data_IF_670009290558
#
_entry.id   IF_670009290558
#
_cell.length_a   1.000
_cell.length_b   1.000
_cell.length_c   1.000
_cell.angle_alpha   90.00
_cell.angle_beta   90.00
_cell.angle_gamma   90.00
#
_symmetry.space_group_name_H-M   'P 1'
#
loop_
_entity.id
_entity.type
_entity.pdbx_description
1 polymer ?
#
# COMPACT_ATOMS: atom_id res chain seq x y z
N UNK A 1 -4.69 6.66 32.43
CA UNK A 1 -5.87 6.26 31.72
C UNK A 1 -5.07 5.99 30.43
N UNK A 2 -5.10 4.66 29.87
CA UNK A 2 -4.06 3.99 28.39
C UNK A 2 -5.55 4.10 27.53
N UNK A 3 -5.07 5.49 26.82
CA UNK A 3 -5.93 5.03 25.41
C UNK A 3 -5.66 3.56 24.58
N UNK A 4 -6.44 3.24 24.71
CA UNK A 4 -6.33 2.07 23.70
C UNK A 4 -6.25 2.53 22.51
N UNK A 5 -5.53 1.94 21.36
CA UNK A 5 -5.27 2.46 20.38
C UNK A 5 -7.08 1.95 19.71
N UNK A 6 -7.09 2.80 18.74
CA UNK A 6 -8.80 2.39 18.18
C UNK A 6 -8.61 1.29 17.78
N UNK A 7 -9.36 0.17 17.69
CA UNK A 7 -9.52 -0.74 17.02
C UNK A 7 -9.75 -0.82 15.44
N UNK A 8 -8.82 -1.29 14.76
CA UNK A 8 -8.62 -0.99 13.43
C UNK A 8 -10.36 -1.43 12.72
N UNK A 9 -11.13 -2.28 13.17
CA UNK A 9 -12.29 -2.90 12.77
C UNK A 9 -13.08 -1.23 12.78
N UNK A 10 -12.80 -0.75 13.33
CA UNK A 10 -13.83 0.48 12.79
C UNK A 10 -13.72 1.60 11.60
N UNK A 11 -12.85 0.66 10.43
CA UNK A 11 -12.02 1.82 9.42
C UNK A 11 -12.85 1.25 8.53
N UNK A 12 -13.37 2.85 7.92
CA UNK A 12 -14.15 2.94 6.80
C UNK A 12 -13.53 2.50 5.42
N UNK A 13 -13.36 1.72 5.24
CA UNK A 13 -12.68 0.94 3.73
C UNK A 13 -13.25 1.10 2.64
N UNK A 14 -13.74 1.39 1.85
CA UNK A 14 -14.30 2.12 0.55
C UNK A 14 -13.59 0.74 -0.36
N UNK A 15 -13.95 0.09 -1.36
CA UNK A 15 -13.82 -0.54 -2.48
C UNK A 15 -13.22 0.52 -3.72
N UNK A 16 -11.74 0.49 -3.75
CA UNK A 16 -11.23 1.33 -4.52
C UNK A 16 -10.57 2.38 -3.73
N UNK A 17 -10.45 2.28 -2.88
CA UNK A 17 -9.88 3.22 -1.51
C UNK A 17 -8.02 2.74 -1.92
N UNK A 18 -7.50 3.71 -2.01
CA UNK A 18 -5.84 4.58 -2.23
C UNK A 18 -5.51 4.89 -1.10
N UNK A 19 -4.74 4.56 -0.17
CA UNK A 19 -4.40 4.72 1.24
C UNK A 19 -3.10 5.29 1.18
N UNK A 20 -2.48 6.67 1.54
CA UNK A 20 -1.39 6.82 2.33
C UNK A 20 -1.43 6.19 3.87
N UNK A 21 -0.18 6.13 4.01
CA UNK A 21 -0.12 5.90 5.71
C UNK A 21 1.29 5.87 5.99
N UNK A 22 1.78 6.44 6.91
CA UNK A 22 3.18 7.02 7.60
C UNK A 22 3.45 6.68 8.75
N UNK A 23 4.72 6.34 9.16
CA UNK A 23 5.13 6.16 9.73
C UNK A 23 6.57 7.02 10.24
N UNK A 24 7.24 6.47 11.81
CA UNK A 24 8.65 6.57 11.70
C UNK A 24 9.32 5.05 12.01
N UNK A 25 10.84 5.18 11.59
CA UNK A 25 11.22 4.21 11.83
C UNK A 25 10.69 2.49 11.11
N UNK A 26 12.12 1.69 11.01
CA UNK A 26 11.44 0.07 10.65
C UNK A 26 11.35 -0.57 11.72
N UNK A 27 11.41 -1.80 11.52
CA UNK A 27 11.56 -2.98 12.46
C UNK A 27 9.88 -3.45 13.16
N UNK A 28 9.68 -3.42 14.43
CA UNK A 28 8.60 -4.26 15.16
C UNK A 28 7.65 -3.01 14.92
N UNK A 29 7.72 -1.94 15.07
CA UNK A 29 6.33 -1.19 15.25
C UNK A 29 5.68 -1.05 13.24
N UNK A 30 6.83 -1.01 12.50
CA UNK A 30 6.17 -1.20 11.17
C UNK A 30 5.60 -2.65 11.04
N UNK A 31 6.22 -3.83 11.51
CA UNK A 31 5.25 -5.24 11.18
C UNK A 31 4.28 -4.88 11.79
N UNK A 32 4.35 -4.75 13.27
CA UNK A 32 3.06 -4.56 13.80
C UNK A 32 1.89 -4.24 13.16
N UNK A 33 2.20 -2.89 12.46
CA UNK A 33 1.10 -2.15 11.16
C UNK A 33 0.61 -2.87 10.05
N UNK A 34 1.69 -3.33 9.51
CA UNK A 34 1.29 -4.42 8.32
C UNK A 34 0.95 -6.44 8.89
N UNK A 35 1.41 -6.72 9.85
CA UNK A 35 0.86 -7.86 10.46
C UNK A 35 -0.80 -7.68 11.03
N UNK A 36 -1.41 -6.59 11.53
CA UNK A 36 -2.91 -5.79 11.82
C UNK A 36 -3.45 -5.54 10.39
N UNK A 37 -3.06 -5.04 9.45
CA UNK A 37 -3.51 -4.71 8.33
C UNK A 37 -3.49 -6.02 7.73
N UNK A 38 -2.96 -6.74 7.19
CA UNK A 38 -2.74 -8.10 6.38
C UNK A 38 -3.74 -9.00 7.01
N UNK A 39 -3.75 -9.22 8.57
CA UNK A 39 -4.89 -9.77 9.03
C UNK A 39 -6.22 -9.73 9.27
N UNK A 40 -6.81 -8.73 9.20
CA UNK A 40 -7.86 -7.88 8.54
C UNK A 40 -8.37 -8.02 7.22
N UNK A 41 -7.71 -8.12 5.93
CA UNK A 41 -7.36 -8.67 4.73
C UNK A 41 -8.24 -10.36 4.90
N UNK A 42 -7.35 -10.63 5.74
CA UNK A 42 -7.31 -12.27 5.51
C UNK A 42 -8.38 -13.34 6.59
N UNK A 43 -8.92 -12.07 7.82
CA UNK A 43 -9.92 -12.72 8.34
C UNK A 43 -11.49 -11.63 7.58
N UNK A 44 -11.45 -11.20 6.70
CA UNK A 44 -12.54 -10.61 5.57
C UNK A 44 -12.18 -11.06 4.63
N UNK A 45 -11.72 -12.54 4.49
CA UNK A 45 -11.75 -13.65 3.24
C UNK A 45 -11.14 -13.21 2.26
N UNK A 46 -10.45 -11.98 2.25
CA UNK A 46 -10.01 -11.60 1.15
C UNK A 46 -8.33 -12.03 0.63
N UNK A 47 -7.81 -11.72 -0.39
CA UNK A 47 -6.60 -12.56 -1.03
C UNK A 47 -5.62 -10.90 -0.43
N UNK A 48 -4.86 -11.42 -0.20
CA UNK A 48 -3.99 -10.19 0.38
C UNK A 48 -2.29 -10.29 -0.34
N UNK A 49 -2.18 -8.98 -0.57
CA UNK A 49 -0.27 -8.73 -1.46
C UNK A 49 0.67 -7.96 -0.20
N UNK A 50 1.66 -7.90 -0.26
CA UNK A 50 2.54 -7.15 0.71
C UNK A 50 3.72 -6.99 -0.16
N UNK A 51 3.68 -5.74 -0.67
CA UNK A 51 4.99 -5.59 -1.32
C UNK A 51 6.04 -5.11 -0.77
N UNK A 52 7.41 -5.38 -0.18
CA UNK A 52 7.84 -5.20 1.04
C UNK A 52 9.76 -5.72 0.80
N UNK A 53 10.09 -4.98 1.36
CA UNK A 53 11.73 -5.77 1.96
C UNK A 53 11.59 -7.04 2.39
N UNK A 54 12.75 -8.13 1.90
CA UNK A 54 12.42 -9.42 2.46
C UNK A 54 12.80 -9.76 3.77
N UNK A 55 13.47 -9.11 4.44
CA UNK A 55 13.35 -9.41 6.23
C UNK A 55 12.39 -8.37 6.70
N UNK A 56 11.16 -8.00 6.56
CA UNK A 56 9.73 -7.38 6.67
C UNK A 56 8.98 -8.81 5.85
N UNK A 57 9.17 -9.12 4.78
CA UNK A 57 7.91 -9.96 4.79
C UNK A 57 8.39 -11.34 5.17
N UNK A 58 9.28 -12.05 5.86
CA UNK A 58 9.68 -12.56 6.66
C UNK A 58 9.25 -12.17 7.55
N UNK A 59 9.30 -11.30 8.64
CA UNK A 59 9.23 -11.19 10.12
C UNK A 59 7.59 -11.40 10.00
N UNK A 60 6.84 -10.73 8.85
CA UNK A 60 5.19 -10.78 8.86
C UNK A 60 4.94 -11.70 9.05
N UNK A 61 5.28 -12.70 8.11
CA UNK A 61 4.71 -14.06 7.50
C UNK A 61 4.69 -14.76 8.84
N UNK A 62 6.16 -14.66 9.31
CA UNK A 62 6.24 -15.06 10.90
C UNK A 62 5.14 -15.10 12.19
N UNK A 63 4.68 -13.99 12.07
CA UNK A 63 3.30 -13.23 12.80
C UNK A 63 1.86 -13.35 12.52
N UNK A 64 1.73 -13.69 11.14
CA UNK A 64 0.04 -13.54 10.59
C UNK A 64 -0.03 -14.95 11.69
N UNK A 65 -1.51 -15.37 12.19
CA UNK A 65 -1.88 -16.12 12.44
C UNK A 65 -1.96 -17.67 11.87
N UNK A 66 -1.37 -18.77 11.90
CA UNK A 66 -1.74 -19.57 10.79
C UNK A 66 -2.87 -20.07 9.81
N UNK A 67 -3.93 -19.82 11.23
CA UNK A 67 -5.35 -20.35 10.79
C UNK A 67 -6.07 -19.24 9.89
N UNK A 68 -5.32 -18.02 9.38
CA UNK A 68 -5.83 -17.57 8.20
C UNK A 68 -4.76 -17.57 7.09
N UNK A 69 -3.99 -18.89 7.67
CA UNK A 69 -3.51 -18.90 5.90
C UNK A 69 -3.94 -20.28 5.71
N UNK A 70 -5.06 -20.57 6.21
CA UNK A 70 -5.68 -21.90 5.36
C UNK A 70 -6.04 -22.13 3.98
N UNK A 71 -5.51 -21.34 3.04
CA UNK A 71 -5.73 -21.57 1.89
C UNK A 71 -5.03 -21.23 0.77
N UNK A 72 -4.30 -22.12 0.58
CA UNK A 72 -2.88 -21.68 -0.41
C UNK A 72 -3.02 -20.18 -1.54
N UNK A 73 -2.26 -19.39 -1.31
CA UNK A 73 -1.96 -18.42 -2.41
C UNK A 73 -3.05 -17.09 -1.63
N UNK A 74 -3.68 -17.40 -0.55
CA UNK A 74 -4.22 -15.86 0.14
C UNK A 74 -3.45 -15.28 0.45
N UNK A 75 -2.18 -15.23 0.93
CA UNK A 75 -1.32 -14.21 0.85
C UNK A 75 -0.02 -14.45 0.34
N UNK A 76 0.23 -13.26 -0.69
CA UNK A 76 1.60 -13.37 -1.35
C UNK A 76 2.39 -12.13 -0.93
N UNK A 77 3.80 -12.99 -0.71
CA UNK A 77 4.63 -11.38 -0.28
C UNK A 77 5.92 -11.53 -2.32
N UNK A 78 5.69 -10.04 -2.32
CA UNK A 78 6.89 -9.47 -3.26
C UNK A 78 7.48 -8.53 -2.85
N UNK A 79 8.91 -8.88 -3.48
CA UNK A 79 9.72 -8.20 -2.64
C UNK A 79 10.66 -7.10 -4.13
N UNK A 80 11.87 -6.41 -3.69
CA UNK A 80 11.72 -4.96 -4.63
C UNK A 80 12.57 -5.73 -5.38
N UNK A 81 13.30 -7.32 -5.40
CA UNK A 81 14.00 -7.38 -6.60
C UNK A 81 13.29 -8.56 -8.26
N UNK A 82 12.12 -8.14 -8.15
CA UNK A 82 11.27 -8.85 -9.02
C UNK A 82 10.74 -7.57 -10.40
N UNK A 83 11.31 -6.30 -10.20
CA UNK A 83 11.79 -5.68 -11.12
C UNK A 83 12.82 -5.34 -12.23
N UNK A 84 13.77 -6.49 -12.62
CA UNK A 84 14.29 -6.59 -13.46
C UNK A 84 13.79 -5.09 -14.86
N UNK A 85 14.94 -4.59 -14.37
CA UNK A 85 15.01 -3.40 -15.31
C UNK A 85 14.51 -2.06 -15.24
N UNK A 86 14.56 -2.17 -13.72
CA UNK A 86 13.87 -0.68 -13.20
C UNK A 86 12.56 0.10 -13.33
N UNK A 87 12.83 0.98 -11.97
CA UNK A 87 10.52 0.97 -12.65
C UNK A 87 9.73 1.85 -13.19
N UNK A 88 9.01 1.02 -13.81
CA UNK A 88 8.21 1.36 -15.11
C UNK A 88 7.06 1.56 -14.33
N UNK A 89 6.27 2.89 -15.17
CA UNK A 89 5.07 2.95 -14.31
C UNK A 89 3.95 2.11 -14.98
N UNK A 90 4.35 1.53 -16.28
CA UNK A 90 3.23 0.78 -17.03
C UNK A 90 3.32 -0.59 -16.59
N UNK A 91 4.77 -1.09 -16.61
CA UNK A 91 5.05 -2.53 -15.93
C UNK A 91 4.34 -2.73 -14.64
N UNK A 92 5.03 -1.74 -14.23
CA UNK A 92 4.02 -1.61 -12.33
C UNK A 92 2.49 -1.42 -12.19
N UNK A 93 1.97 -0.78 -13.02
CA UNK A 93 0.58 -0.61 -13.05
C UNK A 93 -0.13 -1.96 -13.85
N UNK A 94 0.43 -3.12 -14.84
CA UNK A 94 -0.45 -4.37 -15.28
C UNK A 94 0.51 -5.07 -14.33
N UNK A 95 1.40 -5.17 -13.56
CA UNK A 95 2.12 -5.99 -12.50
C UNK A 95 0.82 -6.13 -11.11
N UNK A 96 0.15 -4.42 -10.90
CA UNK A 96 -0.46 -4.87 -9.69
C UNK A 96 -2.54 -4.83 -10.26
N UNK A 97 -2.57 -4.62 -11.75
CA UNK A 97 -3.82 -5.08 -12.27
C UNK A 97 -3.65 -6.93 -12.84
N UNK A 98 -2.58 -7.31 -12.58
CA UNK A 98 -2.48 -8.48 -12.90
C UNK A 98 -2.90 -9.69 -11.44
N UNK A 99 -2.05 -9.12 -10.70
CA UNK A 99 -2.55 -9.18 -9.07
C UNK A 99 -4.34 -9.46 -8.82
N UNK A 100 -4.60 -8.59 -9.11
CA UNK A 100 -6.12 -8.01 -8.67
C UNK A 100 -6.94 -8.98 -9.54
N UNK A 101 -6.61 -8.95 -10.72
CA UNK A 101 -7.32 -9.79 -11.93
C UNK A 101 -7.22 -11.45 -11.26
N UNK A 102 -6.24 -11.86 -10.53
CA UNK A 102 -5.54 -13.53 -9.96
C UNK A 102 -6.46 -13.33 -9.23
N UNK A 103 -6.63 -12.52 -8.09
CA UNK A 103 -7.61 -12.85 -6.90
C UNK A 103 -9.11 -13.21 -6.92
N UNK A 104 -9.60 -12.09 -8.50
CA UNK A 104 -10.91 -12.28 -8.30
C UNK A 104 -11.04 -13.19 -9.56
N UNK A 105 -9.92 -14.23 -10.15
CA UNK A 105 -10.51 -15.15 -10.80
C UNK A 105 -10.28 -16.40 -9.71
N UNK A 106 -9.49 -16.08 -8.81
CA UNK A 106 -9.66 -17.34 -7.54
C UNK A 106 -10.56 -17.47 -6.73
N UNK A 107 -12.00 -16.19 -7.09
CA UNK A 107 -13.02 -16.61 -6.30
C UNK A 107 -12.57 -15.43 -4.96
N UNK A 108 -11.84 -14.60 -4.60
CA UNK A 108 -11.63 -13.84 -3.72
C UNK A 108 -13.04 -12.56 -4.40
N UNK A 109 -13.73 -12.04 -2.93
CA UNK A 109 -14.36 -10.87 -3.70
C UNK A 109 -13.19 -9.42 -3.64
N UNK A 110 -12.52 -9.49 -3.75
CA UNK A 110 -11.35 -7.84 -3.47
C UNK A 110 -9.78 -8.87 -3.06
N UNK A 111 -9.08 -7.65 -3.75
CA UNK A 111 -7.08 -7.58 -3.30
C UNK A 111 -7.40 -6.44 -2.16
N UNK A 112 -6.74 -7.04 -1.00
CA UNK A 112 -6.39 -6.37 0.09
C UNK A 112 -4.68 -5.79 -0.05
N UNK A 113 -4.20 -5.20 -0.80
CA UNK A 113 -2.66 -4.78 -1.46
C UNK A 113 -2.38 -3.97 0.04
N UNK A 114 -0.83 -4.11 -0.33
CA UNK A 114 0.07 -2.99 0.72
C UNK A 114 1.21 -2.90 0.26
N UNK A 115 2.06 -2.05 0.03
CA UNK A 115 3.07 -1.57 -0.41
C UNK A 115 4.20 -0.34 0.30
N UNK A 116 5.37 -1.02 0.97
CA UNK A 116 6.22 -0.09 1.50
C UNK A 116 7.40 0.83 -0.03
N UNK A 117 6.53 2.09 0.42
CA UNK A 117 7.49 2.49 -0.96
C UNK A 117 9.09 3.34 -0.36
N UNK A 118 9.46 2.44 0.69
CA UNK A 118 10.91 2.83 1.44
C UNK A 118 11.73 2.69 0.32
N UNK A 119 11.63 1.72 -0.33
CA UNK A 119 12.69 1.32 -1.43
C UNK A 119 12.78 2.07 -2.80
N UNK A 120 11.70 2.75 -2.99
CA UNK A 120 12.11 4.20 -3.93
C UNK A 120 12.63 4.91 -3.27
N UNK A 121 12.59 5.64 -2.38
CA UNK A 121 13.56 6.72 -1.62
C UNK A 121 14.86 6.49 -1.44
N UNK A 122 15.51 5.08 -1.67
CA UNK A 122 17.07 4.55 -1.74
C UNK A 122 17.34 5.46 -2.83
N UNK A 123 16.66 5.91 -4.23
CA UNK A 123 17.08 6.37 -5.37
C UNK A 123 16.41 7.48 -5.70
N UNK A 124 16.30 8.81 -4.94
CA UNK A 124 15.72 10.05 -5.15
C UNK A 124 16.18 11.40 -5.92
N UNK A 125 16.77 10.61 -7.29
CA UNK A 125 16.74 12.12 -8.30
C UNK A 125 15.31 12.16 -8.97
N UNK A 126 15.66 13.42 -8.96
CA UNK A 126 14.38 13.53 -9.83
C UNK A 126 13.56 13.34 -10.47
N UNK A 127 13.98 12.57 -11.55
CA UNK A 127 13.68 11.89 -12.53
C UNK A 127 12.40 10.24 -12.04
N UNK A 128 13.44 10.07 -11.25
CA UNK A 128 12.56 8.44 -10.34
C UNK A 128 11.69 9.15 -9.79
N UNK A 129 11.66 10.12 -9.34
CA UNK A 129 10.69 10.50 -7.97
C UNK A 129 9.06 11.07 -8.99
N UNK A 130 9.66 11.68 -10.17
CA UNK A 130 8.83 12.17 -11.18
C UNK A 130 7.97 10.97 -11.45
N UNK A 131 8.74 9.82 -11.64
CA UNK A 131 8.15 8.54 -11.95
C UNK A 131 7.01 7.77 -11.42
N UNK A 132 7.59 7.63 -10.38
CA UNK A 132 7.46 7.41 -8.93
C UNK A 132 5.49 8.10 -8.59
N UNK A 133 5.57 9.42 -8.33
CA UNK A 133 4.56 10.41 -8.25
C UNK A 133 3.27 9.97 -9.54
N UNK A 134 3.46 10.33 -10.36
CA UNK A 134 3.05 9.72 -11.55
C UNK A 134 2.54 8.07 -11.58
N UNK A 135 3.18 7.19 -11.41
CA UNK A 135 2.47 6.04 -10.88
C UNK A 135 1.55 5.99 -10.01
N UNK A 136 2.03 6.80 -8.62
CA UNK A 136 1.08 6.95 -7.42
C UNK A 136 -0.46 7.29 -7.95
N UNK A 137 0.04 8.38 -8.65
CA UNK A 137 -1.62 9.20 -9.53
C UNK A 137 -2.35 8.28 -10.17
N UNK A 138 -1.73 7.24 -10.99
CA UNK A 138 -2.22 6.51 -11.89
C UNK A 138 -3.05 5.36 -11.07
N UNK A 139 -2.52 4.74 -10.34
CA UNK A 139 -2.70 3.58 -9.49
C UNK A 139 -4.46 4.38 -8.74
N UNK A 140 -4.68 5.57 -8.74
CA UNK A 140 -5.94 6.04 -7.97
C UNK A 140 -7.16 5.52 -9.25
N UNK A 141 -6.97 5.51 -10.48
CA UNK A 141 -7.70 4.83 -11.84
C UNK A 141 -7.86 3.73 -11.50
N UNK A 142 -6.94 2.59 -11.42
CA UNK A 142 -6.77 1.28 -11.67
C UNK A 142 -7.73 0.69 -9.95
N UNK A 143 -7.48 1.56 -8.91
CA UNK A 143 -7.92 1.15 -8.09
C UNK A 143 -9.62 1.53 -7.93
N UNK A 144 -10.08 2.40 -8.82
CA UNK A 144 -11.52 2.50 -8.87
C UNK A 144 -12.27 1.52 -10.06
N UNK A 145 -11.61 0.84 -10.62
CA UNK A 145 -11.79 -0.33 -11.29
C UNK A 145 -11.84 -1.64 -11.00
N UNK A 146 -11.37 -1.82 -10.18
CA UNK A 146 -11.58 -3.22 -9.39
C UNK A 146 -12.40 -2.72 -7.61
N UNK A 147 -12.65 -3.94 -7.17
CA UNK A 147 -12.77 -4.53 -6.07
C UNK A 147 -11.40 -4.44 -4.77
N UNK A 148 -10.43 -3.38 -4.88
CA UNK A 148 -9.78 -3.56 -3.97
C UNK A 148 -8.71 -2.43 -3.32
N UNK A 149 -8.19 -2.70 -2.13
CA UNK A 149 -7.99 -1.83 -1.19
C UNK A 149 -6.23 -1.74 -1.33
N UNK A 150 -5.72 -0.69 -1.43
CA UNK A 150 -4.33 -0.14 -2.00
C UNK A 150 -3.63 0.57 -0.49
N UNK A 151 -2.97 0.44 0.32
CA UNK A 151 -2.16 0.98 1.11
C UNK A 151 -0.97 1.25 0.59
N UNK A 152 -0.58 2.34 0.59
CA UNK A 152 0.75 2.64 0.55
C UNK A 152 1.84 3.26 1.79
N UNK A 153 2.36 2.51 2.02
CA UNK A 153 3.81 2.99 3.42
C UNK A 153 4.80 3.87 2.99
N UNK A 154 4.70 5.11 4.09
CA UNK A 154 5.91 5.94 4.00
C UNK A 154 6.48 5.89 5.28
N UNK A 155 7.98 5.95 5.35
CA UNK A 155 8.94 6.00 6.21
C UNK A 155 9.12 7.51 6.23
N UNK A 156 9.13 8.29 7.54
CA UNK A 156 9.03 9.70 6.98
C UNK A 156 10.57 10.13 7.52
N UNK A 157 11.59 8.70 7.83
CA UNK A 157 12.75 9.42 8.41
C UNK A 157 13.47 9.19 6.57
N UNK A 158 13.08 9.36 6.01
CA UNK A 158 13.23 8.83 4.37
C UNK A 158 12.18 9.64 3.71
N UNK A 159 11.26 9.71 3.70
CA UNK A 159 9.98 10.77 2.88
C UNK A 159 9.77 11.97 3.65
N UNK A 160 10.78 12.57 3.65
CA UNK A 160 10.88 14.48 3.99
C UNK A 160 10.16 15.59 3.54
N UNK A 161 10.10 16.93 4.04
CA UNK A 161 9.85 17.76 3.40
C UNK A 161 8.22 17.73 1.97
N UNK A 162 9.23 18.19 1.19
CA UNK A 162 8.25 18.34 -0.28
C UNK A 162 7.62 17.02 -0.87
N UNK A 163 8.37 15.83 -0.29
CA UNK A 163 7.81 14.59 -1.26
C UNK A 163 6.42 14.62 -0.53
N UNK A 164 6.46 14.45 1.30
CA UNK A 164 5.53 14.30 1.78
C UNK A 164 3.77 15.15 1.06
N UNK A 165 4.03 16.07 1.03
CA UNK A 165 3.22 16.70 0.24
C UNK A 165 2.66 16.34 -1.49
N UNK A 166 3.92 15.73 -1.85
CA UNK A 166 3.84 15.04 -3.31
C UNK A 166 2.56 13.95 -2.83
N UNK A 167 2.96 12.91 -1.80
CA UNK A 167 2.45 11.77 -1.21
C UNK A 167 0.98 12.28 -1.14
N UNK A 168 0.36 12.94 -0.51
CA UNK A 168 -0.39 13.49 -0.13
C UNK A 168 -1.38 14.38 -1.26
N UNK A 169 -0.78 14.98 -2.18
CA UNK A 169 -1.58 14.68 -3.48
C UNK A 169 -1.53 14.11 -4.13
N UNK A 170 -1.20 12.56 -4.17
CA UNK A 170 -1.48 11.94 -5.13
C UNK A 170 -2.61 10.78 -4.53
N UNK A 171 -3.12 10.73 -2.94
CA UNK A 171 -3.72 9.84 -2.24
C UNK A 171 -5.10 10.32 -1.86
N UNK A 172 -6.16 9.81 -2.35
CA UNK A 172 -7.38 10.67 -1.95
C UNK A 172 -8.02 10.41 -0.22
N UNK A 173 -7.02 9.31 0.00
CA UNK A 173 -7.45 9.00 1.71
C UNK A 173 -5.91 8.89 2.58
N UNK A 174 -5.92 8.93 4.08
CA UNK A 174 -4.77 9.25 4.77
C UNK A 174 -5.00 8.18 6.19
N UNK A 175 -4.30 7.40 6.18
CA UNK A 175 -4.03 6.66 7.49
C UNK A 175 -3.53 7.39 8.53
N UNK A 176 -4.13 7.90 9.68
CA UNK A 176 -3.67 8.94 10.77
C UNK A 176 -4.00 8.28 11.97
N UNK A 177 -3.16 7.45 13.11
CA UNK A 177 -3.36 7.36 14.12
C UNK A 177 -4.46 6.34 14.24
N UNK A 178 -4.61 5.35 13.62
CA UNK A 178 -5.55 4.03 13.68
C UNK A 178 -6.95 4.51 12.87
N UNK A 179 -7.33 5.81 11.87
CA UNK A 179 -8.20 6.22 11.12
C UNK A 179 -7.60 6.31 10.03
N UNK A 180 -9.21 6.48 8.91
CA UNK A 180 -9.09 6.23 7.54
C UNK A 180 -9.81 7.51 7.38
N UNK A 181 -9.35 8.83 7.11
CA UNK A 181 -9.28 9.96 7.05
C UNK A 181 -9.58 10.54 4.93
N UNK A 182 -10.77 11.20 4.63
CA UNK A 182 -10.94 11.85 3.39
C UNK A 182 -9.38 12.80 3.10
N UNK A 183 -8.78 13.06 2.58
CA UNK A 183 -7.22 13.55 2.42
C UNK A 183 -7.69 14.79 1.52
N UNK A 184 -8.03 16.39 2.69
CA UNK A 184 -7.96 17.45 1.47
C UNK A 184 -6.71 18.10 1.06
N UNK A 185 -6.03 17.53 0.79
CA UNK A 185 -4.73 18.25 -0.30
C UNK A 185 -4.48 17.01 -1.40
N UNK A 186 -5.37 16.03 -1.75
CA UNK A 186 -5.37 15.16 -2.77
C UNK A 186 -6.16 16.09 -3.73
N UNK A 187 -4.93 15.52 -4.93
CA UNK A 187 -5.28 16.35 -6.77
C UNK A 187 -5.63 15.07 -7.62
N UNK A 188 -6.81 15.42 -8.20
CA UNK A 188 -6.93 14.84 -9.41
C UNK A 188 -5.54 14.51 -10.67
N UNK A 189 -5.43 13.75 -10.56
CA UNK A 189 -4.65 12.68 -12.00
C UNK A 189 -4.43 13.77 -12.99
N UNK A 190 -5.16 14.45 -13.49
CA UNK A 190 -5.26 15.22 -14.81
C UNK A 190 -4.93 16.61 -14.61
N UNK A 191 -4.84 17.26 -13.14
CA UNK A 191 -4.40 18.20 -12.34
C UNK A 191 -2.79 18.30 -11.94
N UNK A 192 -2.50 16.95 -11.17
CA UNK A 192 -1.75 16.69 -10.67
C UNK A 192 -0.54 16.15 -12.04
N UNK A 193 -0.48 15.69 -12.84
CA UNK A 193 0.16 15.70 -13.87
C UNK A 193 0.60 16.46 -14.51
N UNK A 194 0.23 18.00 -14.55
CA UNK A 194 0.26 19.32 -15.11
C UNK A 194 1.06 19.70 -14.37
N UNK A 195 1.20 19.53 -12.99
CA UNK A 195 2.00 20.29 -11.81
C UNK A 195 3.64 19.81 -11.74
N UNK A 196 3.87 18.51 -12.31
CA UNK A 196 5.24 17.87 -12.55
C UNK A 196 6.05 18.15 -14.04
#
# INVERSE_FOLDING_TARGET
MGSRAPDIADLDFQVGDHVCAFYNGGGSALDDIVVDYLSRGLRAGNKCACCSFADTASSVRDRIPPELMSRDGILQFYTENQAEGGFSVEAYLRWLEAIVKEALSDGYGRLWALGDATFVARDLDPGSMKTWFTWEAKVNELASRYPQFIMCMYDLDRWAGDLIMSVLKTHPRVFVNGLILNNPYYVPLHQFLGSL
#
